data_IF_872517734532
#
_entry.id   IF_872517734532
#
_cell.length_a   1.000
_cell.length_b   1.000
_cell.length_c   1.000
_cell.angle_alpha   90.00
_cell.angle_beta   90.00
_cell.angle_gamma   90.00
#
_symmetry.space_group_name_H-M   'P 1'
#
loop_
_entity.id
_entity.type
_entity.pdbx_description
1 polymer ?
#
# COMPACT_ATOMS: atom_id res chain seq x y z
N UNK A 1 -37.25 -26.24 -1.29
CA UNK A 1 -36.18 -24.93 -1.53
C UNK A 1 -34.87 -25.61 -2.12
N UNK A 2 -34.26 -25.12 -2.82
CA UNK A 2 -32.82 -25.51 -3.28
C UNK A 2 -31.71 -24.69 -2.58
N UNK A 3 -30.60 -24.92 -2.06
CA UNK A 3 -29.64 -24.83 -1.43
C UNK A 3 -28.84 -25.02 -2.41
N UNK A 4 -27.45 -23.74 -2.36
CA UNK A 4 -25.97 -24.56 -2.53
C UNK A 4 -25.08 -23.47 -1.23
N UNK A 5 -24.00 -23.78 -1.55
CA UNK A 5 -22.86 -23.33 -0.88
C UNK A 5 -22.70 -21.57 -1.51
N UNK A 6 -22.61 -20.96 0.04
CA UNK A 6 -22.63 -19.71 0.07
C UNK A 6 -21.54 -18.63 -0.75
N UNK A 7 -21.45 -18.24 -1.62
CA UNK A 7 -20.11 -17.52 -2.61
C UNK A 7 -19.72 -16.43 -1.45
N UNK A 8 -19.93 -16.26 -0.59
CA UNK A 8 -18.83 -15.48 -0.12
C UNK A 8 -18.07 -15.86 1.43
N UNK A 9 -18.83 -16.91 1.72
CA UNK A 9 -17.76 -18.05 2.69
C UNK A 9 -16.46 -18.41 2.19
N UNK A 10 -15.24 -18.62 2.93
CA UNK A 10 -14.40 -19.41 2.48
C UNK A 10 -13.62 -20.54 3.71
N UNK A 11 -12.98 -21.13 2.83
CA UNK A 11 -12.58 -22.65 3.35
C UNK A 11 -11.05 -22.49 3.77
N UNK A 12 -10.99 -22.66 5.00
CA UNK A 12 -9.44 -22.46 4.98
C UNK A 12 -9.38 -23.78 6.09
N UNK A 13 -7.64 -24.16 6.24
CA UNK A 13 -7.42 -25.09 6.59
C UNK A 13 -6.63 -24.68 8.24
N UNK A 14 -7.19 -25.11 9.32
CA UNK A 14 -6.43 -24.30 10.50
C UNK A 14 -6.69 -25.87 11.93
N UNK A 15 -5.35 -25.59 12.63
CA UNK A 15 -4.88 -26.70 13.87
C UNK A 15 -5.48 -28.28 13.13
N UNK A 16 -5.14 -28.55 11.79
CA UNK A 16 -5.69 -29.89 11.65
C UNK A 16 -7.44 -30.26 11.02
N UNK A 17 -8.06 -29.32 10.92
CA UNK A 17 -9.23 -28.84 10.95
C UNK A 17 -9.87 -27.99 9.71
N UNK A 18 -10.49 -28.45 8.60
CA UNK A 18 -11.49 -27.33 7.80
C UNK A 18 -12.01 -26.30 8.15
N UNK A 19 -12.12 -25.33 8.62
CA UNK A 19 -13.03 -24.15 9.10
C UNK A 19 -13.44 -23.69 7.91
N UNK A 20 -15.41 -23.67 8.07
CA UNK A 20 -15.63 -21.89 7.09
C UNK A 20 -15.78 -20.79 7.95
N UNK A 21 -14.82 -19.99 6.88
CA UNK A 21 -15.49 -18.35 7.78
C UNK A 21 -16.34 -17.50 7.34
N UNK A 22 -16.83 -17.19 7.82
CA UNK A 22 -18.40 -16.27 7.18
C UNK A 22 -17.61 -14.91 7.30
N UNK A 23 -17.09 -14.27 6.51
CA UNK A 23 -16.48 -12.76 6.74
C UNK A 23 -17.69 -11.63 6.74
N UNK A 24 -19.09 -12.11 6.48
CA UNK A 24 -20.07 -10.93 6.58
C UNK A 24 -20.13 -11.12 7.84
N UNK A 25 -20.62 -11.71 8.73
CA UNK A 25 -20.81 -12.33 9.72
C UNK A 25 -19.26 -12.27 10.88
N UNK A 26 -18.69 -12.47 10.81
CA UNK A 26 -17.76 -12.50 11.79
C UNK A 26 -17.47 -13.82 12.59
N UNK A 27 -17.56 -14.79 12.07
CA UNK A 27 -18.11 -16.17 12.63
C UNK A 27 -17.40 -17.17 11.55
N UNK A 28 -16.62 -18.08 12.65
CA UNK A 28 -15.77 -19.29 12.38
C UNK A 28 -16.62 -20.39 12.61
N UNK A 29 -16.63 -21.57 12.15
CA UNK A 29 -17.02 -23.10 12.43
C UNK A 29 -15.78 -24.12 11.60
N UNK A 30 -15.67 -24.80 12.94
CA UNK A 30 -14.99 -26.32 12.38
C UNK A 30 -15.34 -26.86 12.05
N UNK A 31 -15.53 -27.83 10.51
CA UNK A 31 -16.48 -28.57 9.78
C UNK A 31 -16.17 -30.11 10.21
N UNK A 32 -17.02 -31.21 10.47
CA UNK A 32 -16.68 -32.48 10.75
C UNK A 32 -16.84 -33.15 9.14
N UNK A 33 -15.66 -34.00 9.46
CA UNK A 33 -15.68 -34.83 7.78
C UNK A 33 -16.97 -35.21 7.14
N UNK A 34 -18.06 -35.38 8.01
CA UNK A 34 -19.50 -35.66 7.04
C UNK A 34 -19.95 -34.78 6.50
N UNK A 35 -19.76 -33.08 7.21
CA UNK A 35 -19.83 -31.58 6.62
C UNK A 35 -18.83 -31.62 5.46
N UNK A 36 -18.11 -31.90 5.63
CA UNK A 36 -16.70 -31.26 4.63
C UNK A 36 -17.58 -32.30 3.24
N UNK A 37 -17.74 -33.73 3.09
CA UNK A 37 -18.19 -34.76 1.98
C UNK A 37 -19.55 -33.69 1.72
N UNK A 38 -20.17 -33.48 2.55
CA UNK A 38 -21.88 -33.12 2.33
C UNK A 38 -22.15 -31.96 1.41
N UNK A 39 -20.84 -30.81 1.54
CA UNK A 39 -20.46 -29.50 0.06
C UNK A 39 -20.55 -29.73 -0.91
N UNK A 40 -20.11 -30.87 -0.88
CA UNK A 40 -19.91 -30.99 -2.66
C UNK A 40 -21.11 -31.77 -3.48
N UNK A 41 -22.30 -31.78 -2.87
CA UNK A 41 -23.58 -31.81 -3.24
C UNK A 41 -24.18 -30.64 -3.24
N UNK A 42 -24.02 -29.36 -2.89
CA UNK A 42 -24.35 -28.21 -2.55
C UNK A 42 -23.39 -27.44 -3.29
N UNK A 43 -22.30 -28.07 -4.15
CA UNK A 43 -21.09 -27.28 -4.81
C UNK A 43 -22.15 -26.21 -6.15
N UNK A 44 -23.62 -26.82 -6.65
CA UNK A 44 -24.45 -25.95 -7.00
C UNK A 44 -25.80 -26.41 -6.55
N UNK A 45 -27.07 -25.46 -6.54
CA UNK A 45 -28.35 -25.78 -6.51
C UNK A 45 -28.97 -26.96 -6.39
N UNK A 46 -29.08 -27.91 -4.88
CA UNK A 46 -29.70 -28.79 -4.30
C UNK A 46 -31.12 -28.58 -3.34
N UNK A 47 -31.46 -29.62 -3.59
CA UNK A 47 -32.58 -29.77 -2.53
C UNK A 47 -31.71 -30.39 -1.34
N UNK A 48 -31.87 -29.70 -0.04
CA UNK A 48 -31.46 -29.88 1.10
C UNK A 48 -32.03 -31.27 1.71
N UNK A 49 -30.87 -32.12 2.11
CA UNK A 49 -31.18 -33.57 2.74
C UNK A 49 -30.59 -33.83 3.90
N UNK A 50 -31.67 -33.88 4.69
CA UNK A 50 -31.11 -34.36 6.28
C UNK A 50 -30.71 -33.27 7.19
N UNK A 51 -30.54 -33.50 8.77
CA UNK A 51 -30.21 -32.51 9.61
C UNK A 51 -28.66 -31.86 9.44
N UNK A 52 -28.20 -32.70 8.49
CA UNK A 52 -26.69 -31.86 8.59
C UNK A 52 -26.54 -30.42 7.71
N UNK A 53 -27.29 -30.84 6.39
CA UNK A 53 -27.87 -29.67 5.35
C UNK A 53 -28.39 -28.07 6.18
N UNK A 54 -29.49 -28.74 6.91
CA UNK A 54 -30.18 -28.08 7.71
C UNK A 54 -29.09 -26.70 8.67
N UNK A 55 -28.43 -27.93 9.38
CA UNK A 55 -27.67 -27.27 10.25
C UNK A 55 -26.26 -25.93 9.56
N UNK A 56 -26.15 -26.45 8.41
CA UNK A 56 -25.65 -25.44 7.21
C UNK A 56 -26.31 -24.51 6.88
N UNK A 57 -27.24 -24.76 6.67
CA UNK A 57 -28.02 -23.51 6.25
C UNK A 57 -28.59 -22.54 6.94
N UNK A 58 -28.89 -23.13 8.45
CA UNK A 58 -28.83 -21.88 9.67
C UNK A 58 -27.41 -21.62 10.27
N UNK A 59 -26.20 -21.64 9.84
CA UNK A 59 -24.99 -21.36 9.94
C UNK A 59 -24.61 -20.38 8.71
N UNK A 60 -25.83 -20.19 7.83
CA UNK A 60 -25.21 -19.61 6.26
C UNK A 60 -23.98 -19.85 5.84
N UNK A 61 -23.63 -21.58 6.06
CA UNK A 61 -22.79 -22.28 4.70
C UNK A 61 -23.34 -22.10 3.93
N UNK A 62 -25.03 -22.80 3.79
CA UNK A 62 -25.77 -22.92 2.85
C UNK A 62 -26.63 -21.43 2.55
N UNK A 63 -26.77 -21.41 1.53
CA UNK A 63 -27.50 -20.24 1.27
C UNK A 63 -28.99 -20.68 0.33
N UNK A 64 -30.04 -20.58 0.89
CA UNK A 64 -31.33 -21.03 0.01
C UNK A 64 -32.07 -20.04 -1.40
N UNK A 65 -32.26 -20.65 -1.88
CA UNK A 65 -33.12 -19.69 -3.74
C UNK A 65 -33.54 -18.78 -3.23
N UNK A 66 -33.89 -18.16 -3.54
CA UNK A 66 -34.99 -16.26 -3.40
C UNK A 66 -34.65 -16.21 -1.64
N UNK A 67 -33.58 -16.46 -0.69
CA UNK A 67 -33.42 -15.63 0.41
C UNK A 67 -32.87 -14.70 0.08
N UNK A 68 -33.04 -13.64 1.30
CA UNK A 68 -32.12 -12.51 1.38
C UNK A 68 -30.67 -12.08 0.91
N UNK A 69 -29.83 -13.83 1.56
CA UNK A 69 -28.45 -13.89 1.66
C UNK A 69 -28.24 -14.19 -0.11
N UNK A 70 -29.44 -15.23 -0.86
CA UNK A 70 -29.38 -15.32 -2.55
C UNK A 70 -29.41 -13.51 -3.03
N UNK A 71 -30.38 -12.61 -2.26
CA UNK A 71 -30.72 -11.32 -3.14
C UNK A 71 -29.57 -10.50 -2.77
N UNK A 72 -28.49 -10.79 -1.29
CA UNK A 72 -27.53 -10.22 -1.67
C UNK A 72 -26.22 -10.84 -2.29
N UNK A 73 -25.78 -11.94 -2.68
CA UNK A 73 -25.23 -12.44 -3.62
C UNK A 73 -24.56 -11.90 -4.70
N UNK A 74 -26.40 -11.68 -5.90
CA UNK A 74 -26.79 -10.78 -6.61
C UNK A 74 -26.19 -9.83 -6.84
N UNK A 75 -26.49 -9.18 -5.76
CA UNK A 75 -26.15 -7.83 -5.94
C UNK A 75 -24.87 -7.33 -5.11
N UNK A 76 -23.43 -8.14 -6.57
CA UNK A 76 -22.43 -7.85 -5.40
C UNK A 76 -21.71 -6.83 -6.54
N UNK A 77 -22.58 -6.26 -7.53
CA UNK A 77 -21.62 -5.30 -8.65
C UNK A 77 -20.61 -5.62 -9.20
N UNK A 78 -19.80 -4.38 -8.70
CA UNK A 78 -18.22 -4.11 -8.76
C UNK A 78 -17.46 -5.08 -7.83
N UNK A 79 -17.91 -5.46 -6.77
CA UNK A 79 -17.18 -6.73 -5.91
C UNK A 79 -17.13 -8.00 -6.78
N UNK A 80 -17.76 -8.21 -7.57
CA UNK A 80 -17.74 -9.21 -8.98
C UNK A 80 -16.26 -8.83 -9.75
N UNK A 81 -15.70 -7.79 -9.91
CA UNK A 81 -14.44 -7.40 -10.72
C UNK A 81 -13.59 -7.50 -9.86
N UNK A 82 -13.80 -6.95 -8.67
CA UNK A 82 -13.12 -6.89 -7.52
C UNK A 82 -11.95 -8.66 -7.40
N UNK A 83 -13.16 -9.66 -7.39
CA UNK A 83 -13.03 -10.61 -7.26
C UNK A 83 -12.73 -10.89 -5.47
N UNK A 84 -12.52 -12.20 -5.35
CA UNK A 84 -13.32 -12.87 -4.06
C UNK A 84 -12.21 -12.22 -3.03
N UNK A 85 -10.49 -12.27 -3.22
CA UNK A 85 -9.67 -11.92 -2.64
C UNK A 85 -10.33 -10.62 -2.28
N UNK A 86 -10.15 -9.74 -2.66
CA UNK A 86 -10.95 -8.38 -2.26
C UNK A 86 -11.93 -7.95 -1.53
N UNK A 87 -13.22 -9.04 -1.74
CA UNK A 87 -14.19 -8.74 -1.06
C UNK A 87 -13.96 -9.63 0.08
N UNK A 88 -13.61 -10.55 0.47
CA UNK A 88 -12.68 -11.03 1.64
C UNK A 88 -12.27 -10.43 2.50
N UNK A 89 -11.42 -9.80 1.84
CA UNK A 89 -10.33 -9.24 3.01
C UNK A 89 -10.94 -7.99 3.37
N UNK A 90 -12.19 -7.07 2.65
CA UNK A 90 -12.86 -5.94 2.94
C UNK A 90 -13.95 -6.54 4.04
N UNK A 91 -14.55 -7.53 3.96
CA UNK A 91 -15.82 -7.87 4.48
C UNK A 91 -14.89 -8.58 6.27
N UNK A 92 -13.90 -9.00 6.37
CA UNK A 92 -13.07 -9.81 7.51
C UNK A 92 -12.17 -8.62 8.39
N UNK A 93 -12.20 -7.44 7.19
CA UNK A 93 -11.53 -6.10 7.56
C UNK A 93 -12.65 -4.97 8.59
N UNK A 94 -13.88 -4.92 8.09
CA UNK A 94 -14.61 -4.41 8.66
C UNK A 94 -15.04 -4.18 10.37
N UNK A 95 -15.18 -3.62 10.72
CA UNK A 95 -16.18 -3.87 12.46
C UNK A 95 -17.77 -3.77 12.37
N UNK A 96 -18.12 -4.68 12.60
CA UNK A 96 -19.57 -5.27 13.27
C UNK A 96 -19.84 -4.23 14.08
N UNK A 97 -21.44 -3.85 14.19
CA UNK A 97 -22.22 -3.08 15.99
C UNK A 97 -22.11 -4.06 16.68
N UNK A 98 -21.50 -5.12 16.90
CA UNK A 98 -21.57 -5.91 17.69
C UNK A 98 -19.69 -5.59 18.09
N UNK A 99 -19.09 -4.71 17.63
CA UNK A 99 -17.74 -5.00 18.18
C UNK A 99 -17.78 -3.90 19.03
N UNK A 100 -16.71 -4.66 20.41
CA UNK A 100 -16.37 -3.72 21.36
C UNK A 100 -15.15 -3.07 21.08
N UNK A 101 -14.85 -1.59 21.02
CA UNK A 101 -14.08 -0.68 21.39
C UNK A 101 -13.07 -0.72 22.24
N UNK A 102 -12.15 -0.96 22.86
CA UNK A 102 -11.20 0.33 23.65
C UNK A 102 -11.88 1.80 24.30
N UNK A 103 -11.81 1.75 25.61
CA UNK A 103 -11.22 3.26 25.98
C UNK A 103 -10.50 3.28 25.68
N UNK A 104 -9.81 4.78 25.56
CA UNK A 104 -8.78 5.25 25.40
C UNK A 104 -7.58 4.90 26.63
N UNK A 105 -8.06 4.74 27.74
CA UNK A 105 -7.83 4.29 29.04
C UNK A 105 -7.17 3.10 28.79
N UNK A 106 -8.03 2.05 28.75
CA UNK A 106 -7.82 0.83 28.65
C UNK A 106 -6.99 0.37 27.34
N UNK A 107 -7.19 0.89 26.46
CA UNK A 107 -5.93 0.80 24.97
C UNK A 107 -4.57 1.52 25.56
N UNK A 108 -4.39 2.40 26.18
CA UNK A 108 -3.11 2.57 27.28
C UNK A 108 -2.27 1.81 27.99
N UNK A 109 -3.48 1.99 28.70
CA UNK A 109 -3.21 0.43 29.90
C UNK A 109 -2.46 -0.91 28.95
N UNK A 110 -2.85 -1.66 28.08
CA UNK A 110 -2.88 -2.63 27.18
C UNK A 110 -1.60 -2.05 26.58
N UNK A 111 -1.09 -1.14 25.85
CA UNK A 111 -0.16 -0.73 25.44
C UNK A 111 1.45 -0.66 26.13
N UNK A 112 0.92 -0.05 27.14
CA UNK A 112 2.06 0.11 28.30
C UNK A 112 2.30 -1.55 28.98
N UNK A 113 1.51 -2.18 28.89
CA UNK A 113 1.75 -3.97 29.26
C UNK A 113 2.63 -4.77 28.38
N UNK A 114 2.62 -4.37 26.73
CA UNK A 114 3.31 -4.75 25.49
C UNK A 114 4.74 -4.38 26.18
N UNK A 115 5.68 -5.37 25.70
CA UNK A 115 6.83 -5.46 25.64
C UNK A 115 6.99 -5.95 24.31
N UNK A 116 8.73 -5.80 23.92
CA UNK A 116 9.16 -6.06 22.24
C UNK A 116 8.94 -5.11 21.49
N UNK A 117 8.59 -3.97 21.72
CA UNK A 117 7.87 -2.86 20.69
C UNK A 117 9.06 -3.50 19.44
N UNK A 118 9.12 -3.61 17.97
CA UNK A 118 10.03 -3.19 17.16
C UNK A 118 10.58 -1.72 17.02
N UNK A 119 11.95 -1.78 16.88
CA UNK A 119 12.62 -0.84 15.91
C UNK A 119 11.95 0.13 15.02
N UNK A 120 11.52 1.34 15.13
CA UNK A 120 10.67 2.08 14.49
C UNK A 120 11.68 2.28 12.96
N UNK A 121 13.00 2.22 12.87
CA UNK A 121 13.61 2.15 12.06
C UNK A 121 14.48 1.03 11.46
N UNK A 122 14.95 0.95 10.29
CA UNK A 122 15.59 -0.54 9.38
C UNK A 122 16.75 -0.20 8.99
N UNK A 123 17.75 -0.45 9.45
CA UNK A 123 19.32 -0.53 8.77
C UNK A 123 20.15 -1.46 8.25
N UNK A 124 20.60 -1.00 7.43
CA UNK A 124 21.42 -1.81 6.38
C UNK A 124 23.02 -1.45 5.74
N UNK A 125 23.56 -2.66 6.47
CA UNK A 125 24.70 -2.58 6.02
C UNK A 125 25.59 -1.92 4.49
N UNK A 126 26.35 -1.20 4.44
CA UNK A 126 27.38 -1.14 2.77
C UNK A 126 27.47 0.31 2.92
N UNK A 127 27.82 1.13 1.67
CA UNK A 127 28.24 2.02 1.55
C UNK A 127 27.42 3.40 1.66
N UNK A 128 27.42 4.14 2.72
CA UNK A 128 26.26 5.24 3.23
C UNK A 128 26.90 6.99 2.40
N UNK A 129 26.03 7.36 1.95
CA UNK A 129 26.27 8.46 1.37
C UNK A 129 25.31 9.74 2.44
N UNK A 130 25.65 10.53 2.77
CA UNK A 130 25.00 11.33 4.01
C UNK A 130 24.91 12.28 2.60
N UNK A 131 23.39 12.80 2.75
CA UNK A 131 22.56 13.81 2.32
C UNK A 131 22.33 15.51 2.36
N UNK A 132 22.95 15.91 1.61
CA UNK A 132 23.04 17.65 2.17
C UNK A 132 21.45 18.23 2.70
N UNK A 133 21.66 19.14 4.21
CA UNK A 133 20.47 19.23 4.87
C UNK A 133 19.93 20.91 3.53
N UNK A 134 18.54 20.03 3.22
CA UNK A 134 17.63 21.38 1.86
C UNK A 134 16.60 21.06 2.00
N UNK A 135 16.31 22.58 2.18
CA UNK A 135 14.83 22.73 2.21
C UNK A 135 13.69 23.16 0.90
N UNK A 136 12.52 22.65 1.02
CA UNK A 136 12.00 23.18 -0.58
C UNK A 136 12.11 24.65 -0.42
N UNK A 137 12.10 25.74 -1.31
CA UNK A 137 11.62 27.06 -1.72
C UNK A 137 10.19 27.61 -0.48
N UNK A 138 10.15 28.68 -0.08
CA UNK A 138 8.91 29.16 0.69
C UNK A 138 8.37 29.17 -0.61
N UNK A 139 7.13 28.82 -0.35
CA UNK A 139 6.44 28.66 -1.97
C UNK A 139 4.40 28.71 -0.81
N UNK A 140 3.49 29.25 -1.01
CA UNK A 140 2.49 29.69 -0.71
C UNK A 140 1.83 27.94 -0.33
N UNK A 141 0.79 27.57 0.73
CA UNK A 141 0.15 26.39 0.65
C UNK A 141 -0.53 26.08 -0.66
N UNK A 142 -1.61 27.19 -0.73
CA UNK A 142 -3.12 26.68 -1.62
C UNK A 142 -2.25 26.99 -3.05
N UNK A 143 -0.77 27.67 -3.00
CA UNK A 143 -0.20 27.57 -4.65
C UNK A 143 -0.15 26.31 -4.72
N UNK A 144 0.79 25.29 -4.08
CA UNK A 144 1.27 24.34 -4.08
C UNK A 144 0.27 23.31 -4.35
N UNK A 145 -0.68 23.29 -3.71
CA UNK A 145 -2.32 22.30 -3.35
C UNK A 145 -2.92 22.52 -5.01
N UNK A 146 -2.87 23.80 -5.85
CA UNK A 146 -3.41 23.91 -6.64
C UNK A 146 -2.78 23.91 -8.18
N UNK A 147 -1.22 24.06 -8.05
CA UNK A 147 -0.49 23.63 -9.10
C UNK A 147 -0.51 21.77 -9.00
N UNK A 148 -0.23 21.49 -8.06
CA UNK A 148 -0.55 19.79 -7.68
C UNK A 148 -0.64 19.00 -9.30
N UNK A 149 -0.31 18.60 -10.11
CA UNK A 149 -0.28 17.44 -11.07
C UNK A 149 0.45 15.80 -11.04
N UNK A 150 -0.25 14.84 -11.73
CA UNK A 150 0.77 14.38 -11.92
C UNK A 150 1.78 14.11 -13.61
N UNK A 151 2.31 14.24 -13.84
CA UNK A 151 3.49 14.26 -14.57
C UNK A 151 4.06 13.24 -14.86
N UNK A 152 3.85 12.40 -15.66
CA UNK A 152 4.18 11.34 -16.60
C UNK A 152 5.49 11.50 -18.26
N UNK A 153 5.89 13.14 -18.12
CA UNK A 153 6.65 13.15 -19.06
C UNK A 153 7.84 14.01 -18.59
N UNK A 154 9.30 13.44 -18.45
CA UNK A 154 10.46 14.05 -17.61
C UNK A 154 10.93 14.44 -18.45
N UNK A 155 12.10 15.40 -18.18
CA UNK A 155 13.09 15.76 -19.19
C UNK A 155 14.65 14.91 -19.08
N UNK A 156 14.58 14.18 -20.04
CA UNK A 156 15.95 13.50 -20.18
C UNK A 156 17.22 13.86 -20.25
N UNK A 157 17.56 15.20 -20.76
CA UNK A 157 18.67 15.53 -20.43
C UNK A 157 18.76 16.79 -19.63
N UNK A 158 17.90 16.78 -18.16
CA UNK A 158 17.99 17.54 -16.92
C UNK A 158 17.92 16.64 -15.73
N UNK A 159 19.17 16.16 -15.40
CA UNK A 159 19.00 15.91 -13.35
C UNK A 159 18.57 16.53 -12.80
N UNK A 160 17.96 15.86 -11.49
CA UNK A 160 17.18 15.76 -10.57
C UNK A 160 18.71 16.62 -9.67
N UNK A 161 18.48 18.19 -9.22
CA UNK A 161 19.40 18.37 -8.50
C UNK A 161 19.38 17.36 -6.97
N UNK A 162 20.60 17.20 -6.40
CA UNK A 162 20.68 16.83 -5.54
C UNK A 162 20.23 17.24 -4.14
N UNK A 163 19.98 18.45 -4.13
CA UNK A 163 19.50 19.28 -2.67
C UNK A 163 17.49 18.80 -2.69
N UNK A 164 17.98 19.30 -3.79
CA UNK A 164 16.39 19.24 -4.36
C UNK A 164 15.42 17.37 -3.66
N UNK A 165 16.39 16.47 -4.34
CA UNK A 165 16.37 14.91 -4.31
C UNK A 165 16.17 15.01 -2.71
N UNK A 166 17.19 15.51 -2.25
CA UNK A 166 17.63 15.49 -0.27
C UNK A 166 16.47 16.20 0.27
N UNK A 167 16.17 17.57 -0.02
CA UNK A 167 14.92 18.47 0.33
C UNK A 167 13.83 17.26 0.74
N UNK A 168 13.63 16.47 -0.87
CA UNK A 168 12.06 15.48 -0.97
C UNK A 168 11.87 14.63 0.06
N UNK A 169 13.34 13.41 0.28
CA UNK A 169 13.27 12.30 1.05
C UNK A 169 13.43 13.16 2.74
N UNK A 170 13.85 14.30 3.01
CA UNK A 170 13.99 14.75 4.10
C UNK A 170 12.71 15.14 4.85
N UNK A 171 11.52 15.77 3.52
CA UNK A 171 9.94 16.44 4.38
C UNK A 171 9.32 15.33 4.04
N UNK A 172 9.55 14.06 3.18
CA UNK A 172 8.50 12.89 3.13
C UNK A 172 8.73 11.71 4.42
N UNK A 173 9.80 11.53 3.91
CA UNK A 173 10.25 10.14 4.99
C UNK A 173 11.08 10.53 6.32
N UNK A 174 11.54 11.76 6.19
CA UNK A 174 12.60 12.21 7.17
C UNK A 174 11.79 12.57 9.01
N UNK A 175 12.34 11.78 9.29
CA UNK A 175 12.22 12.61 10.85
C UNK A 175 12.67 13.48 11.47
N UNK A 176 11.19 14.50 12.01
CA UNK A 176 11.48 15.47 12.75
C UNK A 176 12.21 15.15 13.89
N UNK A 177 11.21 14.22 14.88
CA UNK A 177 11.85 14.19 16.15
C UNK A 177 11.20 12.79 16.43
N UNK A 178 12.50 12.33 17.81
CA UNK A 178 12.62 11.14 17.80
C UNK A 178 12.15 11.46 19.45
N UNK A 179 11.01 10.44 20.56
CA UNK A 179 9.95 11.32 21.20
C UNK A 179 10.00 9.42 22.52
N UNK A 180 10.13 9.60 23.11
CA UNK A 180 10.23 8.08 24.69
C UNK A 180 8.13 8.39 24.96
N UNK A 181 7.68 7.49 24.28
CA UNK A 181 6.59 7.95 24.99
C UNK A 181 6.38 6.77 26.43
N UNK A 182 6.23 7.77 27.32
CA UNK A 182 6.09 7.27 28.85
C UNK A 182 5.61 5.69 29.23
N UNK A 183 6.18 4.79 29.31
CA UNK A 183 5.93 3.23 29.13
C UNK A 183 5.66 2.28 28.35
N UNK A 184 5.69 3.39 26.93
CA UNK A 184 5.41 2.56 25.47
C UNK A 184 6.46 2.17 25.17
N UNK A 185 7.30 3.42 24.96
CA UNK A 185 8.71 3.14 24.03
C UNK A 185 8.98 4.62 22.72
N UNK A 186 9.65 4.21 22.33
CA UNK A 186 10.15 5.24 21.33
C UNK A 186 8.73 5.25 20.01
N UNK A 187 8.98 6.42 19.79
CA UNK A 187 7.77 6.81 18.71
C UNK A 187 8.83 8.00 17.68
N UNK A 188 8.73 7.69 16.41
CA UNK A 188 9.08 9.18 15.26
C UNK A 188 8.17 9.60 14.68
N UNK A 189 8.23 11.09 14.87
CA UNK A 189 7.68 11.89 14.88
C UNK A 189 7.69 12.38 13.41
N UNK A 190 7.10 11.88 12.11
CA UNK A 190 7.68 12.81 10.72
C UNK A 190 6.09 13.38 10.06
N UNK A 191 6.32 14.42 9.06
CA UNK A 191 5.76 15.55 8.71
C UNK A 191 4.59 14.58 7.96
N UNK A 192 4.51 13.39 6.98
CA UNK A 192 3.48 12.33 7.00
C UNK A 192 2.93 11.29 8.20
N UNK A 193 1.56 11.41 8.78
CA UNK A 193 0.88 10.82 9.69
C UNK A 193 0.83 9.35 8.85
N UNK A 194 0.85 8.68 10.50
CA UNK A 194 0.97 7.34 10.41
C UNK A 194 -0.21 6.52 11.69
N UNK A 195 -0.74 5.48 11.21
CA UNK A 195 -1.62 4.83 12.22
C UNK A 195 -0.60 4.46 13.58
N UNK A 196 -1.62 5.15 14.68
CA UNK A 196 -0.44 5.47 16.03
C UNK A 196 0.71 5.53 16.29
N UNK A 197 1.14 6.26 15.13
CA UNK A 197 2.74 7.13 15.03
C UNK A 197 3.75 5.69 14.80
N UNK A 198 3.32 4.60 14.19
CA UNK A 198 4.16 3.31 13.75
C UNK A 198 5.11 3.40 12.80
N UNK A 199 4.93 4.17 11.84
CA UNK A 199 5.91 4.51 10.45
C UNK A 199 6.17 2.97 9.95
N UNK A 200 5.53 2.69 9.54
CA UNK A 200 5.85 0.89 8.87
C UNK A 200 6.67 1.25 7.76
N UNK A 201 6.54 1.90 6.62
CA UNK A 201 6.48 2.17 5.67
C UNK A 201 8.46 2.31 5.41
N UNK A 202 8.85 2.09 5.00
CA UNK A 202 10.41 2.21 4.53
C UNK A 202 10.49 2.76 3.27
N UNK A 203 11.59 3.51 3.02
CA UNK A 203 11.44 3.94 1.32
C UNK A 203 13.09 3.96 1.06
N UNK A 204 12.95 3.39 -0.33
CA UNK A 204 14.12 2.48 -1.24
C UNK A 204 13.83 3.69 -2.24
N UNK A 205 14.99 4.80 -2.36
CA UNK A 205 15.34 5.16 -4.00
C UNK A 205 15.90 4.24 -4.80
N UNK A 206 15.42 3.68 -6.06
CA UNK A 206 15.90 3.37 -7.03
C UNK A 206 16.34 4.91 -7.79
N UNK A 207 17.55 5.10 -7.65
CA UNK A 207 17.89 6.21 -8.86
C UNK A 207 18.72 6.06 -9.52
N UNK A 208 18.31 6.92 -11.06
CA UNK A 208 18.40 6.95 -11.97
C UNK A 208 19.21 8.01 -12.13
N UNK A 209 18.79 9.25 -12.36
CA UNK A 209 19.34 10.64 -12.82
C UNK A 209 19.03 11.74 -11.45
N UNK A 210 19.98 11.39 -10.61
CA UNK A 210 19.98 12.63 -9.80
C UNK A 210 21.86 13.45 -9.67
N UNK A 211 22.08 14.35 -9.88
CA UNK A 211 23.28 14.80 -9.87
C UNK A 211 23.74 14.82 -8.79
N UNK A 212 25.40 14.10 -9.46
CA UNK A 212 26.19 13.85 -8.31
C UNK A 212 26.06 12.64 -7.66
N UNK A 213 24.96 11.90 -8.05
CA UNK A 213 24.77 10.87 -7.09
C UNK A 213 24.61 9.94 -7.84
N UNK A 214 25.66 8.54 -7.35
CA UNK A 214 25.55 7.61 -8.44
C UNK A 214 24.19 6.15 -8.56
N UNK A 215 23.79 6.06 -10.08
CA UNK A 215 22.58 5.56 -10.07
C UNK A 215 23.04 4.00 -9.42
N UNK A 216 21.60 3.62 -8.39
CA UNK A 216 21.71 2.71 -7.70
C UNK A 216 20.25 2.43 -6.88
N UNK A 217 20.18 1.17 -6.40
CA UNK A 217 19.23 0.66 -5.30
C UNK A 217 19.91 1.50 -4.01
N UNK A 218 18.89 1.95 -3.64
CA UNK A 218 19.40 2.78 -1.66
C UNK A 218 18.57 2.41 -1.17
N UNK A 219 18.62 2.38 0.72
CA UNK A 219 17.66 2.32 1.73
C UNK A 219 18.34 3.91 2.12
N UNK A 220 16.70 4.22 2.24
CA UNK A 220 17.00 5.62 2.92
C UNK A 220 17.03 5.50 4.72
N UNK A 221 17.89 5.29 5.22
CA UNK A 221 18.42 5.43 6.47
C UNK A 221 18.18 6.68 6.98
N UNK A 222 16.24 6.78 7.66
CA UNK A 222 15.78 8.25 8.39
C UNK A 222 16.52 8.92 9.45
N UNK A 223 16.89 7.81 10.39
CA UNK A 223 17.43 8.44 11.98
C UNK A 223 19.05 9.77 11.39
N UNK A 224 19.68 9.16 10.52
CA UNK A 224 20.87 9.95 9.99
C UNK A 224 20.42 10.62 8.62
N UNK A 225 19.81 10.74 7.88
CA UNK A 225 19.53 11.33 6.58
C UNK A 225 20.64 11.01 5.89
N UNK A 226 20.81 10.02 5.63
CA UNK A 226 21.58 9.02 4.95
C UNK A 226 21.09 8.32 3.79
N UNK A 227 21.52 7.60 2.54
CA UNK A 227 21.77 6.54 1.66
C UNK A 227 22.28 5.64 2.04
N UNK A 228 21.98 4.34 2.33
CA UNK A 228 22.75 3.15 2.15
C UNK A 228 22.51 2.52 0.66
N UNK A 229 23.37 2.43 -0.40
CA UNK A 229 23.71 1.48 -1.02
C UNK A 229 23.79 -0.34 -0.92
N UNK A 230 22.44 -0.40 -2.30
CA UNK A 230 21.99 -1.54 -1.78
C UNK A 230 22.58 -2.37 -3.11
N UNK A 231 22.14 -2.04 -3.92
CA UNK A 231 22.75 -2.46 -5.26
C UNK A 231 23.15 -1.53 -6.65
N UNK A 232 23.48 -2.00 -7.41
CA UNK A 232 23.49 -0.85 -8.80
C UNK A 232 22.17 -0.56 -9.61
N UNK A 233 21.93 0.06 -10.67
CA UNK A 233 20.70 0.54 -10.67
C UNK A 233 20.25 -0.73 -11.50
N UNK A 234 18.96 -0.88 -12.00
CA UNK A 234 18.13 -1.62 -12.79
C UNK A 234 18.15 -0.76 -14.11
N UNK A 235 18.54 -1.56 -15.68
CA UNK A 235 17.81 -1.07 -17.04
C UNK A 235 17.01 -0.41 -16.71
N UNK A 236 16.52 0.39 -17.73
CA UNK A 236 15.18 0.66 -18.50
C UNK A 236 14.25 0.06 -18.52
N UNK A 237 14.46 -1.54 -19.22
CA UNK A 237 13.94 -2.46 -19.45
C UNK A 237 12.68 -3.10 -18.43
N UNK A 238 13.57 -3.42 -17.15
CA UNK A 238 13.38 -3.41 -15.54
C UNK A 238 12.90 -2.98 -15.52
N UNK A 239 12.90 -1.09 -14.99
CA UNK A 239 12.37 -0.45 -14.59
C UNK A 239 11.04 -0.18 -15.03
N UNK A 240 10.88 -0.18 -16.63
CA UNK A 240 9.11 -0.57 -17.24
C UNK A 240 8.47 -1.37 -16.78
N UNK A 241 9.12 -2.76 -16.75
CA UNK A 241 8.41 -4.12 -16.24
C UNK A 241 8.33 -3.62 -14.78
N UNK A 242 9.24 -3.08 -13.55
CA UNK A 242 8.54 -3.50 -12.29
C UNK A 242 7.32 -2.23 -12.33
N UNK A 243 7.45 -1.62 -12.80
CA UNK A 243 5.92 -0.86 -13.45
C UNK A 243 5.06 -1.20 -14.31
N UNK A 244 4.48 -2.41 -14.75
CA UNK A 244 3.70 -3.03 -15.09
C UNK A 244 3.66 -2.71 -16.71
N UNK A 245 4.85 -2.02 -17.32
CA UNK A 245 5.23 -1.66 -18.53
C UNK A 245 4.67 0.16 -18.76
N UNK A 246 4.88 0.79 -17.61
CA UNK A 246 4.58 2.40 -17.39
C UNK A 246 5.92 2.89 -18.08
N UNK A 247 6.36 3.49 -19.19
CA UNK A 247 7.60 3.84 -20.33
C UNK A 247 7.90 5.39 -19.25
N UNK A 248 7.31 5.81 -18.30
CA UNK A 248 7.28 7.19 -17.62
C UNK A 248 8.17 6.38 -16.35
N UNK A 249 8.30 5.24 -15.97
CA UNK A 249 9.06 4.80 -14.97
C UNK A 249 11.08 4.98 -15.05
N UNK A 250 10.94 4.58 -16.29
CA UNK A 250 12.46 4.27 -16.73
C UNK A 250 12.63 5.86 -17.10
N UNK A 251 11.60 7.00 -17.29
CA UNK A 251 11.65 8.54 -17.74
C UNK A 251 12.32 9.21 -16.02
N UNK A 252 11.42 9.36 -15.20
CA UNK A 252 11.47 9.80 -13.78
C UNK A 252 13.03 9.49 -13.07
N UNK A 253 13.88 10.82 -13.02
CA UNK A 253 15.35 10.78 -12.61
C UNK A 253 15.16 9.82 -11.28
N UNK A 254 14.45 9.57 -10.03
CA UNK A 254 14.36 8.20 -9.50
C UNK A 254 12.95 8.03 -9.13
N UNK A 255 13.17 6.96 -8.51
CA UNK A 255 12.04 5.95 -8.05
C UNK A 255 12.27 5.57 -6.35
N UNK A 256 10.96 5.88 -6.10
CA UNK A 256 10.57 5.86 -4.40
C UNK A 256 9.38 4.55 -4.16
N UNK A 257 10.23 2.95 -3.84
CA UNK A 257 9.83 2.14 -3.32
C UNK A 257 9.46 2.23 -2.36
N UNK A 258 8.17 1.76 -1.79
CA UNK A 258 7.73 1.69 -0.70
C UNK A 258 6.96 0.31 -0.13
N UNK A 259 7.72 -0.24 0.95
CA UNK A 259 7.94 -1.35 1.41
C UNK A 259 7.30 -1.22 2.98
N UNK A 260 6.25 -1.75 3.77
CA UNK A 260 6.04 -1.69 5.07
C UNK A 260 6.60 -3.15 5.73
N UNK A 261 7.29 -2.75 6.55
CA UNK A 261 7.92 -3.52 7.88
C UNK A 261 6.31 -4.19 8.79
N UNK A 262 5.84 -5.15 8.60
CA UNK A 262 4.91 -5.61 9.28
C UNK A 262 4.29 -5.48 10.42
N UNK A 263 5.49 -5.98 11.37
CA UNK A 263 5.46 -6.21 12.53
C UNK A 263 5.41 -4.79 13.35
N UNK A 264 5.70 -3.68 13.05
CA UNK A 264 5.78 -2.25 13.32
C UNK A 264 4.24 -1.62 14.08
N UNK A 265 3.51 -2.30 12.74
CA UNK A 265 1.62 -1.71 12.67
C UNK A 265 0.63 -3.07 13.61
N UNK A 266 1.39 -4.34 13.35
CA UNK A 266 0.81 -5.27 14.09
C UNK A 266 1.22 -5.62 15.77
N UNK A 267 2.51 -5.32 16.23
CA UNK A 267 2.83 -4.99 16.88
C UNK A 267 1.25 -4.05 18.10
N UNK A 268 1.07 -2.99 17.55
CA UNK A 268 0.07 -2.25 18.08
C UNK A 268 -1.54 -2.78 17.84
N UNK A 269 -1.40 -3.11 16.73
CA UNK A 269 -2.79 -3.26 15.98
C UNK A 269 -2.74 -4.85 15.20
N UNK A 270 -2.99 -5.81 16.59
CA UNK A 270 -3.04 -7.84 15.63
C UNK A 270 -4.24 -8.19 15.34
N UNK A 271 -4.58 -7.32 14.14
CA UNK A 271 -6.17 -7.02 13.03
C UNK A 271 -5.90 -7.11 12.00
N UNK A 272 -6.87 -8.01 10.93
CA UNK A 272 -6.76 -7.53 9.55
C UNK A 272 -7.03 -6.23 9.09
N UNK A 273 -8.03 -5.19 9.81
CA UNK A 273 -7.89 -4.22 9.58
C UNK A 273 -6.35 -3.33 9.44
N UNK A 274 -5.45 -3.78 10.62
CA UNK A 274 -4.46 -2.78 10.49
C UNK A 274 -3.73 -2.66 9.34
N UNK A 275 -3.99 -3.94 8.06
CA UNK A 275 -2.96 -3.89 6.33
C UNK A 275 -4.07 -2.56 6.42
N UNK A 276 -5.60 -1.89 6.11
CA UNK A 276 -6.32 -0.73 5.83
C UNK A 276 -4.69 0.58 6.29
N UNK A 277 -4.43 0.87 7.51
CA UNK A 277 -3.68 1.31 7.77
C UNK A 277 -2.22 1.89 6.92
N UNK A 278 -1.81 0.02 6.67
CA UNK A 278 -0.99 0.18 5.79
C UNK A 278 -0.50 1.24 4.51
N UNK A 279 -1.74 0.43 3.63
CA UNK A 279 -2.40 1.20 2.44
C UNK A 279 -2.56 2.91 2.32
N UNK A 280 -3.10 3.25 3.94
CA UNK A 280 -3.23 4.60 4.01
C UNK A 280 -1.77 5.67 4.04
N UNK A 281 -0.80 4.99 4.86
CA UNK A 281 0.28 5.14 5.04
C UNK A 281 1.31 5.40 3.80
N UNK A 282 0.32 4.70 3.29
CA UNK A 282 1.41 4.83 1.58
C UNK A 282 1.13 6.04 1.25
N UNK A 283 -0.57 6.29 1.04
CA UNK A 283 -1.14 7.08 0.82
C UNK A 283 -0.84 8.79 0.92
N UNK A 284 -1.04 8.74 2.44
CA UNK A 284 -0.11 10.19 2.94
C UNK A 284 0.95 10.16 2.48
N UNK A 285 2.03 9.27 2.90
CA UNK A 285 3.54 9.53 1.87
C UNK A 285 3.66 9.96 0.60
N UNK A 286 2.49 9.14 -0.59
CA UNK A 286 2.47 9.75 -1.96
C UNK A 286 2.03 10.96 -2.24
N UNK A 287 0.89 11.48 -1.54
CA UNK A 287 0.52 12.62 -1.28
C UNK A 287 1.72 14.05 -0.74
N UNK A 288 2.40 13.37 0.38
CA UNK A 288 3.64 14.35 0.88
C UNK A 288 4.70 14.63 -0.09
N UNK A 289 4.75 13.40 -0.63
CA UNK A 289 5.59 13.75 -2.03
C UNK A 289 5.18 14.66 -3.28
N UNK A 290 3.87 14.33 -3.52
CA UNK A 290 3.21 15.40 -4.67
C UNK A 290 3.14 16.69 -3.89
N UNK A 291 2.70 17.23 -3.02
CA UNK A 291 3.11 18.84 -2.66
C UNK A 291 4.57 18.88 -2.39
N UNK A 292 5.08 18.02 -2.11
CA UNK A 292 7.14 18.65 -2.18
C UNK A 292 7.81 18.40 -3.52
N UNK A 293 7.28 17.52 -4.65
CA UNK A 293 7.62 17.61 -5.70
C UNK A 293 7.25 18.86 -6.38
N UNK A 294 6.12 19.11 -6.06
CA UNK A 294 5.55 20.53 -6.57
C UNK A 294 6.08 21.61 -6.36
N UNK A 295 6.30 21.92 -4.80
CA UNK A 295 7.02 23.08 -4.52
C UNK A 295 8.45 22.81 -5.01
N UNK A 296 9.06 22.15 -5.22
CA UNK A 296 10.37 21.75 -5.70
C UNK A 296 10.63 22.22 -6.93
N UNK A 297 9.30 22.27 -7.90
CA UNK A 297 9.10 22.51 -9.27
C UNK A 297 9.53 21.58 -10.12
N UNK A 298 9.37 19.87 -9.13
CA UNK A 298 9.87 18.74 -9.79
C UNK A 298 8.04 18.07 -10.20
N UNK A 299 8.27 17.48 -10.83
CA UNK A 299 7.48 16.29 -11.13
C UNK A 299 7.34 15.01 -10.79
N UNK A 300 6.05 14.31 -10.69
CA UNK A 300 5.41 13.20 -9.85
C UNK A 300 4.64 12.40 -10.44
N UNK A 301 4.80 11.08 -10.48
CA UNK A 301 3.57 10.28 -10.03
C UNK A 301 3.24 9.18 -9.52
N UNK A 302 2.40 8.68 -9.12
CA UNK A 302 2.68 7.02 -8.15
C UNK A 302 2.09 6.12 -8.78
N UNK A 303 2.09 5.15 -8.64
CA UNK A 303 1.60 3.62 -9.42
C UNK A 303 1.55 2.34 -8.42
N UNK A 304 0.44 1.62 -8.66
CA UNK A 304 -0.03 0.60 -8.01
C UNK A 304 0.08 -1.04 -8.91
N UNK A 305 0.85 0.04 -10.06
CA UNK A 305 0.41 -1.14 -11.34
C UNK A 305 1.83 -1.66 -11.06
N UNK A 306 2.07 -2.66 -10.47
CA UNK A 306 3.34 -3.05 -10.11
C UNK A 306 3.88 -4.54 -10.48
N UNK A 307 4.79 -4.78 -11.19
CA UNK A 307 5.47 -6.56 -10.52
C UNK A 307 6.06 -6.95 -9.84
N UNK A 308 5.14 -7.20 -8.04
CA UNK A 308 5.81 -7.08 -7.30
C UNK A 308 6.59 -7.72 -6.43
N UNK A 309 6.49 -9.40 -7.24
CA UNK A 309 7.29 -10.42 -6.75
C UNK A 309 8.92 -10.00 -7.57
N UNK A 310 9.68 -9.48 -8.59
CA UNK A 310 10.63 -8.75 -9.34
C UNK A 310 11.11 -7.77 -8.46
N UNK A 311 10.46 -6.72 -8.03
CA UNK A 311 10.45 -5.97 -7.48
C UNK A 311 11.23 -6.78 -5.65
N UNK A 312 10.50 -6.93 -5.11
CA UNK A 312 10.58 -7.85 -4.00
C UNK A 312 11.62 -7.83 -3.61
N UNK A 313 12.24 -9.15 -4.79
CA UNK A 313 13.48 -10.11 -5.23
C UNK A 313 14.95 -8.95 -5.11
N UNK A 314 14.34 -7.78 -5.99
CA UNK A 314 15.75 -6.88 -6.56
C UNK A 314 15.99 -5.80 -5.03
N UNK A 315 15.01 -5.44 -4.25
CA UNK A 315 14.67 -4.83 -3.15
C UNK A 315 15.47 -5.80 -1.64
N UNK A 316 15.77 -6.96 -1.94
CA UNK A 316 15.53 -7.75 -0.86
C UNK A 316 15.23 -8.35 0.26
N UNK A 317 13.99 -7.70 0.06
CA UNK A 317 12.52 -8.21 0.71
C UNK A 317 11.99 -9.64 0.85
N UNK A 318 11.11 -9.56 1.94
CA UNK A 318 10.86 -10.99 2.14
C UNK A 318 8.95 -11.03 3.09
N UNK A 319 8.41 -11.22 2.14
CA UNK A 319 7.21 -11.15 2.49
C UNK A 319 6.43 -11.53 3.72
N UNK A 320 6.67 -12.61 4.32
CA UNK A 320 6.20 -12.52 5.79
C UNK A 320 6.34 -11.41 6.53
N UNK A 321 7.57 -10.18 6.45
CA UNK A 321 8.15 -9.47 7.24
C UNK A 321 7.95 -7.83 6.63
N UNK A 322 8.11 -7.79 5.15
CA UNK A 322 8.49 -6.76 4.35
C UNK A 322 7.38 -6.70 3.17
N UNK A 323 6.21 -6.09 3.48
CA UNK A 323 5.40 -5.84 1.82
C UNK A 323 5.84 -4.65 1.16
N UNK A 324 5.59 -5.46 -0.24
CA UNK A 324 5.76 -4.18 -1.27
C UNK A 324 4.46 -3.72 -1.41
N UNK A 325 4.41 -1.86 -1.30
CA UNK A 325 2.93 -1.09 -1.44
C UNK A 325 2.88 -0.46 -2.69
N UNK A 326 3.89 -0.06 -3.81
CA UNK A 326 3.54 0.60 -4.08
C UNK A 326 4.73 1.75 -4.72
N UNK A 327 4.84 2.62 -5.84
CA UNK A 327 6.03 3.49 -6.27
C UNK A 327 5.48 4.96 -6.87
N UNK A 328 6.26 5.53 -5.96
CA UNK A 328 6.46 7.17 -6.53
C UNK A 328 7.72 7.29 -7.52
N UNK A 329 7.35 7.90 -8.94
CA UNK A 329 8.54 8.00 -9.55
C UNK A 329 8.33 9.66 -9.63
N UNK A 330 9.64 10.58 -9.48
CA UNK A 330 9.71 11.57 -9.42
C UNK A 330 10.97 11.74 -10.61
N UNK A 331 11.08 13.39 -11.28
CA UNK A 331 11.89 13.98 -12.12
C UNK A 331 11.90 15.43 -12.12
N UNK A 332 12.11 15.67 -13.33
CA UNK A 332 12.52 17.09 -13.98
C UNK A 332 11.39 16.85 -15.03
N UNK A 333 9.93 17.69 -14.86
CA UNK A 333 9.11 17.77 -16.01
C UNK A 333 9.63 17.77 -17.14
N UNK A 334 9.57 17.38 -18.44
CA UNK A 334 10.07 17.84 -20.10
C UNK A 334 9.30 19.36 -20.08
N UNK A 335 9.76 20.07 -20.83
CA UNK A 335 9.51 21.27 -21.09
C UNK A 335 7.68 21.46 -21.40
N UNK A 336 7.61 20.86 -22.33
CA UNK A 336 6.21 20.92 -23.26
C UNK A 336 5.21 19.68 -21.80
N UNK A 337 5.50 19.58 -21.19
CA UNK A 337 4.54 18.74 -20.05
C UNK A 337 4.55 19.91 -18.92
N UNK A 338 5.48 20.79 -18.46
CA UNK A 338 5.06 22.10 -17.53
C UNK A 338 4.29 23.06 -17.98
N UNK A 339 4.54 23.53 -19.67
CA UNK A 339 3.93 24.28 -20.25
C UNK A 339 1.93 23.31 -20.36
N UNK A 340 1.79 22.85 -20.77
CA UNK A 340 0.76 22.00 -20.45
C UNK A 340 0.25 22.57 -19.82
N UNK A 341 0.81 21.12 -18.46
CA UNK A 341 0.39 21.84 -16.67
C UNK A 341 -0.27 23.34 -16.29
N UNK A 342 0.59 24.29 -17.15
CA UNK A 342 0.30 25.85 -16.70
C UNK A 342 -0.83 25.72 -17.36
N UNK A 343 -0.90 25.63 -18.77
CA UNK A 343 -2.33 25.96 -19.54
C UNK A 343 -3.86 25.01 -18.81
N UNK A 344 -3.58 24.00 -18.29
CA UNK A 344 -4.49 23.49 -17.27
C UNK A 344 -4.47 23.92 -16.15
N UNK A 345 -3.65 24.48 -15.24
CA UNK A 345 -3.97 25.60 -13.94
C UNK A 345 -4.69 26.67 -14.44
N UNK A 346 -4.23 27.39 -15.82
CA UNK A 346 -4.94 28.24 -16.26
C UNK A 346 -6.40 27.93 -16.81
N UNK A 347 -7.24 27.07 -16.54
CA UNK A 347 -8.42 26.37 -17.14
C UNK A 347 -8.45 25.91 -18.67
N UNK A 348 -7.44 25.42 -19.08
CA UNK A 348 -7.50 24.71 -20.34
C UNK A 348 -7.80 23.52 -20.37
N UNK A 349 -7.25 23.05 -21.96
CA UNK A 349 -7.81 21.39 -22.03
C UNK A 349 -7.22 20.38 -21.08
N UNK A 350 -8.03 19.29 -20.66
CA UNK A 350 -7.67 18.38 -19.54
C UNK A 350 -7.13 17.31 -20.20
N UNK A 351 -5.97 17.34 -21.02
CA UNK A 351 -5.07 15.96 -21.61
C UNK A 351 -4.60 15.26 -20.83
N UNK A 352 -4.12 13.83 -21.70
CA UNK A 352 -3.37 12.96 -20.73
C UNK A 352 -1.80 13.73 -21.01
N UNK A 353 -1.17 13.31 -19.59
CA UNK A 353 0.54 13.71 -19.43
C UNK A 353 1.15 12.80 -20.20
N UNK A 354 0.71 11.86 -21.32
CA UNK A 354 1.74 11.23 -22.26
C UNK A 354 1.00 11.42 -23.14
N UNK A 355 1.69 11.23 -24.72
CA UNK A 355 1.62 10.96 -25.92
C UNK A 355 0.59 9.97 -25.99
N UNK A 356 -0.56 10.19 -26.71
CA UNK A 356 -2.04 9.51 -27.10
C UNK A 356 -1.33 7.48 -27.31
N UNK A 357 0.21 7.40 -28.27
CA UNK A 357 1.04 6.80 -28.58
C UNK A 357 1.64 5.96 -27.54
N UNK A 358 2.15 6.37 -26.85
CA UNK A 358 3.09 5.93 -26.00
C UNK A 358 2.61 4.72 -24.84
N UNK A 359 1.90 5.00 -24.55
CA UNK A 359 0.95 4.02 -23.64
C UNK A 359 0.02 2.60 -24.26
N UNK A 360 0.23 1.50 -24.55
CA UNK A 360 -1.11 0.50 -24.69
C UNK A 360 -1.21 0.13 -22.81
N UNK A 361 -2.11 0.84 -21.80
CA UNK A 361 -1.92 0.69 -20.48
C UNK A 361 -3.35 -0.54 -20.28
N UNK A 362 -3.28 -1.61 -20.77
CA UNK A 362 -3.83 -2.65 -20.01
C UNK A 362 -2.79 -4.10 -19.87
N UNK A 363 -2.35 -4.02 -18.84
CA UNK A 363 -2.56 -5.25 -18.30
C UNK A 363 -3.82 -6.20 -17.77
N UNK A 364 -3.75 -6.80 -19.15
CA UNK A 364 -5.04 -7.87 -18.57
C UNK A 364 -4.74 -8.71 -17.63
#
# INVERSE_FOLDING_TARGET
MRVRVSRLVVFLWRDGQLVCDDPLRHRQFALTVEAERLLRDYADWAEPEGRLAQQLLDAHVLVAEGSPEHAQEERLGAWRDLGPAATYYHLASRTLGSDVFRSAAQDAAVLRAKSGQPDPVREHDGPRIALPPADPPAVDFTTVLAARRSTRWFDPDRPVPLPAFAALLRWTAGVRREVDVSGVGTALLKTVPSGGARHPVEVYPVVRDVAGLEPGIYHYAVRRHELVRLAPAPGEDRLREWCGGQPHAAQAGFLLMYAAVLDRTVWKYPAARAYRALLLDVGHLSQTVYLTATALGLGTFFTAATRDAPVEDALGLSWPDEAFLGVSGVGVPHPAERDRQAAMLAGGDAAFSFPPDAWHGRGE
#
